data_IF_705387393017
#
_entry.id   IF_705387393017
#
_cell.length_a   1.000
_cell.length_b   1.000
_cell.length_c   1.000
_cell.angle_alpha   90.00
_cell.angle_beta   90.00
_cell.angle_gamma   90.00
#
_symmetry.space_group_name_H-M   'P 1'
#
loop_
_entity.id
_entity.type
_entity.pdbx_description
1 polymer ?
#
# COMPACT_ATOMS: atom_id res chain seq x y z
N UNK A 1 6.92 -15.66 0.73
CA UNK A 1 6.92 -15.45 -0.75
C UNK A 1 6.60 -14.53 -1.95
N UNK A 2 6.92 -14.23 -2.79
CA UNK A 2 6.56 -13.17 -3.73
C UNK A 2 6.37 -13.71 -5.11
N UNK A 3 5.43 -13.23 -5.69
CA UNK A 3 4.84 -13.18 -7.11
C UNK A 3 5.98 -12.35 -8.31
N UNK A 4 6.41 -11.60 -8.00
CA UNK A 4 7.84 -11.04 -7.95
C UNK A 4 9.35 -11.32 -7.91
N UNK A 5 10.29 -11.74 -8.70
CA UNK A 5 11.77 -12.59 -8.40
C UNK A 5 12.48 -11.45 -7.86
N UNK A 6 13.14 -11.67 -6.97
CA UNK A 6 13.86 -10.57 -6.07
C UNK A 6 13.27 -9.41 -5.08
N UNK A 7 11.64 -9.18 -5.13
CA UNK A 7 11.14 -8.28 -4.74
C UNK A 7 10.45 -8.97 -3.64
N UNK A 8 10.34 -8.63 -2.03
CA UNK A 8 9.06 -8.45 -1.68
C UNK A 8 8.60 -8.01 -0.64
N UNK A 9 7.35 -7.22 0.04
CA UNK A 9 7.28 -6.28 0.88
C UNK A 9 5.57 -6.86 1.50
N UNK A 10 5.36 -6.47 2.87
CA UNK A 10 7.28 -5.31 3.74
C UNK A 10 8.16 -6.59 4.41
N UNK A 11 6.83 -7.53 4.96
CA UNK A 11 7.05 -8.75 5.93
C UNK A 11 5.95 -8.60 7.05
N UNK A 12 6.65 -9.78 7.86
CA UNK A 12 6.06 -10.36 8.82
C UNK A 12 6.58 -10.07 10.68
N UNK A 13 5.69 -9.89 11.22
CA UNK A 13 6.05 -9.77 12.66
C UNK A 13 5.50 -10.95 13.74
N UNK A 14 6.24 -11.46 14.52
CA UNK A 14 5.73 -11.99 15.83
C UNK A 14 5.37 -11.07 16.74
N UNK A 15 3.92 -10.65 17.50
CA UNK A 15 3.82 -9.88 18.05
C UNK A 15 3.68 -10.60 19.42
N UNK A 16 3.71 -9.32 20.74
CA UNK A 16 2.93 -9.74 22.03
C UNK A 16 2.79 -8.48 22.64
N UNK A 17 1.57 -8.28 22.61
CA UNK A 17 0.81 -7.52 22.95
C UNK A 17 -0.15 -7.24 24.23
N UNK A 18 -0.34 -5.97 24.79
CA UNK A 18 -1.35 -5.88 25.86
C UNK A 18 -3.00 -6.08 25.23
N UNK A 19 -3.20 -5.46 23.96
CA UNK A 19 -4.58 -5.32 23.17
C UNK A 19 -4.94 -6.27 22.31
N UNK A 20 -5.29 -7.03 21.67
CA UNK A 20 -6.07 -7.17 20.55
C UNK A 20 -6.36 -6.34 19.29
N UNK A 21 -6.50 -5.18 19.73
CA UNK A 21 -7.10 -3.87 19.00
C UNK A 21 -6.15 -3.63 18.11
N UNK A 22 -6.28 -3.90 17.09
CA UNK A 22 -5.14 -3.24 15.63
C UNK A 22 -5.87 -2.56 14.66
N UNK A 23 -7.59 -2.18 15.28
CA UNK A 23 -8.10 -1.98 13.80
C UNK A 23 -7.28 -0.71 13.29
N UNK A 24 -7.38 0.67 13.95
CA UNK A 24 -6.55 1.49 13.56
C UNK A 24 -5.00 1.86 12.80
N UNK A 25 -4.23 0.41 12.77
CA UNK A 25 -2.79 0.28 11.95
C UNK A 25 -3.42 0.09 10.55
N UNK A 26 -2.16 0.35 9.98
CA UNK A 26 -2.04 0.59 8.81
C UNK A 26 -1.25 -0.41 8.30
N UNK A 27 -1.71 -0.94 6.76
CA UNK A 27 -0.52 -2.10 5.90
C UNK A 27 0.29 -1.37 5.70
N UNK A 28 1.11 -2.39 4.74
CA UNK A 28 2.26 -1.80 4.03
C UNK A 28 3.86 -2.09 5.25
N UNK A 29 4.59 -0.71 5.50
CA UNK A 29 5.73 -0.83 6.47
C UNK A 29 5.23 -0.75 7.72
N UNK A 30 3.91 -0.52 7.90
CA UNK A 30 3.33 -0.75 9.55
C UNK A 30 3.07 -1.98 9.85
N UNK A 31 3.10 -2.73 8.82
CA UNK A 31 3.15 -4.73 9.48
C UNK A 31 1.25 -4.79 10.13
N UNK A 32 0.34 -4.01 10.63
CA UNK A 32 -0.57 -4.09 10.55
C UNK A 32 -0.36 -4.16 11.98
N UNK A 33 0.44 -3.14 12.41
CA UNK A 33 0.59 -3.00 13.95
C UNK A 33 0.57 -2.01 14.59
N UNK A 34 1.19 -0.67 13.85
CA UNK A 34 0.76 0.89 14.51
C UNK A 34 0.28 1.35 13.49
N UNK A 35 0.38 2.87 13.00
CA UNK A 35 0.17 3.96 12.49
C UNK A 35 1.08 5.12 12.45
N UNK A 36 0.54 6.14 11.87
CA UNK A 36 1.91 7.45 11.99
C UNK A 36 1.77 7.94 12.88
N UNK A 37 0.71 7.89 13.80
CA UNK A 37 0.26 9.06 15.14
C UNK A 37 0.73 7.90 16.21
N UNK A 38 0.35 6.46 16.05
CA UNK A 38 0.77 5.82 17.09
C UNK A 38 2.25 4.92 17.37
N UNK A 39 3.25 5.39 16.35
CA UNK A 39 4.53 4.96 16.23
C UNK A 39 5.53 5.54 17.32
N UNK A 40 5.48 5.00 18.14
CA UNK A 40 6.44 5.34 19.55
C UNK A 40 5.31 5.82 20.39
N UNK A 41 4.43 5.16 20.83
CA UNK A 41 3.28 5.49 21.79
C UNK A 41 3.49 4.59 22.99
N UNK A 42 3.67 4.62 23.72
CA UNK A 42 3.92 4.23 24.86
C UNK A 42 2.86 3.12 25.21
N UNK A 43 1.56 4.05 25.29
CA UNK A 43 0.26 3.24 25.21
C UNK A 43 0.11 2.06 24.10
N UNK A 44 0.45 2.00 23.12
CA UNK A 44 0.57 0.50 22.22
C UNK A 44 1.05 -0.61 23.20
N UNK A 45 1.79 -0.77 24.40
CA UNK A 45 2.29 -1.99 24.89
C UNK A 45 2.78 -2.66 24.10
N UNK A 46 3.42 -2.81 23.23
CA UNK A 46 3.42 -3.99 22.37
C UNK A 46 4.87 -4.41 22.29
N UNK A 47 5.33 -5.57 22.01
CA UNK A 47 6.65 -5.44 21.48
C UNK A 47 6.54 -6.41 20.56
N UNK A 48 7.21 -6.41 19.54
CA UNK A 48 7.09 -7.14 17.68
C UNK A 48 8.59 -7.49 17.20
N UNK A 49 8.81 -8.44 17.07
CA UNK A 49 10.02 -9.46 16.66
C UNK A 49 9.77 -9.42 14.46
N UNK A 50 10.47 -8.37 13.99
CA UNK A 50 9.73 -8.53 12.75
C UNK A 50 10.54 -9.01 11.93
N UNK A 51 10.67 -9.85 10.91
CA UNK A 51 11.32 -10.15 9.69
C UNK A 51 11.25 -9.28 8.36
N UNK A 52 11.40 -8.57 8.62
CA UNK A 52 11.72 -6.88 6.83
C UNK A 52 12.27 -7.90 5.99
N UNK A 53 11.59 -7.60 5.31
CA UNK A 53 12.14 -7.98 3.73
C UNK A 53 11.90 -6.26 2.69
N UNK A 54 11.72 -5.16 2.90
CA UNK A 54 12.07 -4.32 2.20
C UNK A 54 12.76 -3.31 3.03
N UNK A 55 13.54 -2.76 2.92
CA UNK A 55 14.14 -1.06 3.34
C UNK A 55 13.38 0.06 3.46
N UNK A 56 12.94 0.81 4.44
CA UNK A 56 12.59 1.71 4.88
C UNK A 56 13.49 3.00 5.32
N UNK A 57 13.44 3.70 4.55
CA UNK A 57 14.41 4.88 5.36
C UNK A 57 13.94 5.53 6.28
N UNK A 58 12.63 5.95 6.44
CA UNK A 58 12.05 6.45 7.50
C UNK A 58 11.91 5.80 8.82
N UNK A 59 11.97 4.14 8.82
CA UNK A 59 11.85 3.40 9.86
C UNK A 59 13.33 3.40 10.26
N UNK A 60 14.25 3.82 9.22
CA UNK A 60 15.64 3.81 9.58
C UNK A 60 16.16 2.37 9.86
N UNK A 61 15.31 1.48 8.70
CA UNK A 61 16.04 0.13 8.63
C UNK A 61 17.12 -0.02 7.93
N UNK A 62 18.27 -1.20 8.44
CA UNK A 62 19.68 -1.17 8.31
C UNK A 62 19.95 -1.72 7.14
N UNK A 63 19.09 -2.78 5.68
CA UNK A 63 18.44 -2.71 4.68
C UNK A 63 17.43 -3.81 4.67
N UNK A 64 17.35 -4.41 3.44
CA UNK A 64 16.18 -4.92 2.73
C UNK A 64 16.04 -6.24 3.28
N UNK A 65 16.81 -6.96 4.17
CA UNK A 65 16.34 -8.15 4.59
C UNK A 65 17.13 -8.18 6.37
N UNK A 66 16.47 -7.68 6.90
CA UNK A 66 16.78 -7.58 8.67
C UNK A 66 15.39 -8.23 9.57
N UNK A 67 16.02 -8.73 10.55
CA UNK A 67 15.36 -8.85 11.85
C UNK A 67 15.30 -7.87 12.95
N UNK A 68 14.01 -7.40 13.72
CA UNK A 68 14.29 -6.59 14.27
C UNK A 68 13.83 -6.56 15.51
N UNK A 69 13.65 -6.21 16.79
CA UNK A 69 13.22 -6.26 18.07
C UNK A 69 12.59 -4.47 17.87
N UNK A 70 11.13 -4.74 18.41
CA UNK A 70 10.34 -3.24 18.29
C UNK A 70 9.88 -3.29 19.72
N UNK A 71 9.53 -2.49 20.19
CA UNK A 71 8.98 -1.87 21.24
C UNK A 71 7.81 -0.55 21.20
N UNK A 72 6.76 -0.97 21.21
CA UNK A 72 5.88 0.45 21.00
C UNK A 72 6.41 1.12 19.64
N UNK A 73 7.41 0.69 18.43
CA UNK A 73 7.50 1.63 17.73
C UNK A 73 8.00 0.66 16.58
N UNK A 74 8.37 1.09 14.93
CA UNK A 74 8.41 0.13 14.00
C UNK A 74 10.43 0.85 13.72
N UNK A 75 10.63 1.94 14.68
CA UNK A 75 11.98 1.46 15.15
C UNK A 75 12.57 0.91 15.79
N UNK A 76 13.05 -0.05 15.33
CA UNK A 76 13.85 -1.15 15.92
C UNK A 76 14.73 -0.88 16.91
N UNK A 77 14.48 -1.39 17.96
CA UNK A 77 15.35 -0.68 19.36
C UNK A 77 16.72 -1.89 18.79
N UNK A 78 16.63 -3.07 18.55
CA UNK A 78 17.61 -3.66 17.80
C UNK A 78 17.28 -4.06 16.54
N UNK A 79 18.31 -4.20 15.38
CA UNK A 79 18.15 -4.96 14.48
C UNK A 79 19.14 -5.59 14.07
N UNK A 80 19.60 -6.67 13.27
CA UNK A 80 20.72 -6.98 12.59
C UNK A 80 20.11 -8.15 11.06
N UNK A 81 20.98 -7.76 10.07
CA UNK A 81 20.82 -8.34 8.68
C UNK A 81 20.32 -10.08 9.12
N UNK A 82 19.68 -10.24 8.56
CA UNK A 82 19.13 -11.75 8.27
C UNK A 82 20.28 -12.94 8.52
N UNK A 83 20.58 -13.71 9.25
CA UNK A 83 20.99 -14.85 9.24
C UNK A 83 21.61 -15.38 10.21
N UNK A 84 22.43 -16.11 10.40
CA UNK A 84 22.64 -17.44 12.07
C UNK A 84 24.11 -17.62 12.18
N UNK A 85 24.46 -17.91 12.71
CA UNK A 85 26.06 -18.15 13.68
C UNK A 85 25.59 -19.84 13.66
N UNK A 86 27.12 -20.44 12.72
CA UNK A 86 26.92 -22.04 12.57
C UNK A 86 28.24 -21.81 14.10
N UNK A 87 27.27 -22.89 15.32
CA UNK A 87 28.30 -23.13 16.28
C UNK A 87 29.23 -24.19 16.24
N UNK A 88 29.37 -24.44 14.80
CA UNK A 88 30.86 -25.99 14.89
C UNK A 88 32.20 -25.29 13.89
N UNK A 89 31.82 -23.83 13.59
CA UNK A 89 32.56 -23.16 12.82
C UNK A 89 33.95 -22.14 13.74
N UNK A 90 34.98 -22.36 13.81
CA UNK A 90 35.66 -21.39 14.43
C UNK A 90 36.30 -20.06 14.07
N UNK A 91 35.57 -19.99 13.12
CA UNK A 91 36.39 -18.56 11.90
C UNK A 91 34.65 -17.19 12.09
N UNK A 92 34.23 -17.11 13.23
CA UNK A 92 33.24 -15.96 13.23
C UNK A 92 31.67 -16.95 12.93
N UNK A 93 32.00 -17.64 12.21
CA UNK A 93 30.61 -18.33 11.82
C UNK A 93 29.52 -17.87 11.55
N UNK A 94 29.31 -17.02 11.06
CA UNK A 94 28.20 -15.96 10.36
C UNK A 94 27.93 -16.59 9.11
N UNK A 95 26.15 -17.23 8.38
CA UNK A 95 25.92 -17.88 7.18
C UNK A 95 24.82 -16.33 7.24
N UNK A 96 24.89 -16.14 6.14
CA UNK A 96 23.30 -14.65 5.49
C UNK A 96 22.42 -16.17 5.34
N UNK A 97 21.55 -15.13 5.82
CA UNK A 97 19.70 -15.82 5.14
C UNK A 97 19.35 -14.48 4.25
N UNK A 98 18.76 -15.04 3.07
CA UNK A 98 17.63 -14.22 2.75
C UNK A 98 16.38 -14.56 2.94
N UNK A 99 15.21 -13.62 3.76
CA UNK A 99 14.21 -13.92 3.93
C UNK A 99 13.17 -13.91 2.80
N UNK A 100 13.44 -13.48 1.64
CA UNK A 100 12.67 -13.64 0.04
C UNK A 100 13.34 -15.27 -0.43
N UNK A 101 14.02 -15.68 0.36
CA UNK A 101 14.47 -16.90 -0.40
C UNK A 101 13.56 -18.08 -0.79
N UNK A 102 12.08 -18.04 -0.75
CA UNK A 102 10.88 -18.82 -0.40
C UNK A 102 11.58 -20.17 0.20
N UNK A 103 12.72 -20.60 0.94
CA UNK A 103 12.80 -21.80 2.12
C UNK A 103 12.67 -21.21 3.41
N UNK A 104 11.95 -22.51 3.65
CA UNK A 104 11.38 -22.71 5.04
C UNK A 104 12.76 -21.88 6.20
N UNK A 105 12.49 -21.15 6.87
CA UNK A 105 13.34 -20.83 7.64
C UNK A 105 12.24 -20.97 9.70
N UNK A 106 13.60 -21.29 10.68
CA UNK A 106 12.52 -21.40 12.02
C UNK A 106 13.28 -20.12 12.80
N UNK A 107 12.31 -19.78 13.61
CA UNK A 107 12.98 -18.54 14.21
C UNK A 107 12.68 -18.34 15.32
N UNK A 108 13.63 -18.00 16.85
CA UNK A 108 12.96 -18.52 18.67
C UNK A 108 13.41 -17.26 18.96
N UNK A 109 12.17 -16.86 19.85
CA UNK A 109 12.27 -15.99 20.69
C UNK A 109 11.98 -16.12 22.00
N UNK A 110 13.46 -15.91 23.05
CA UNK A 110 13.27 -16.18 23.97
C UNK A 110 13.66 -15.07 24.68
N UNK A 111 13.04 -15.33 26.11
CA UNK A 111 12.60 -13.86 26.78
C UNK A 111 12.82 -14.27 28.23
N UNK A 112 13.88 -14.08 28.70
CA UNK A 112 15.13 -14.40 30.04
C UNK A 112 14.40 -12.69 30.94
N UNK A 113 13.51 -13.53 32.23
CA UNK A 113 13.46 -12.31 32.80
C UNK A 113 13.75 -11.76 34.13
N UNK A 114 14.57 -12.34 34.65
CA UNK A 114 16.43 -12.36 35.35
C UNK A 114 17.23 -11.60 34.95
N UNK A 115 17.39 -12.02 33.75
CA UNK A 115 18.37 -10.46 32.93
C UNK A 115 17.85 -9.60 31.74
N UNK A 116 16.48 -9.52 31.94
CA UNK A 116 15.65 -8.49 31.35
C UNK A 116 16.02 -8.59 29.51
N UNK A 117 16.40 -9.95 29.40
CA UNK A 117 17.41 -10.13 27.76
C UNK A 117 16.15 -10.80 27.06
N UNK A 118 15.60 -10.00 25.71
CA UNK A 118 15.12 -10.70 24.59
C UNK A 118 16.33 -11.29 23.35
N UNK A 119 16.38 -12.45 23.49
CA UNK A 119 17.35 -12.87 22.40
C UNK A 119 16.48 -13.35 20.76
N UNK A 120 16.69 -13.23 19.85
CA UNK A 120 16.25 -13.65 18.54
C UNK A 120 17.53 -14.59 17.81
N UNK A 121 16.64 -15.52 17.70
CA UNK A 121 17.98 -16.38 17.00
C UNK A 121 17.12 -17.05 15.39
N UNK A 122 17.52 -17.91 14.89
CA UNK A 122 17.19 -18.42 13.67
C UNK A 122 17.96 -19.15 12.86
N UNK A 123 17.72 -19.74 11.93
CA UNK A 123 18.19 -20.71 10.89
C UNK A 123 17.08 -21.09 9.81
N UNK A 124 17.66 -21.95 8.78
CA UNK A 124 16.76 -22.82 8.05
C UNK A 124 16.39 -23.88 8.80
N UNK A 125 14.87 -24.21 7.89
CA UNK A 125 14.22 -25.03 8.87
C UNK A 125 14.49 -26.51 9.31
N UNK A 126 15.88 -26.98 9.05
CA UNK A 126 16.76 -27.96 9.21
C UNK A 126 17.65 -28.19 10.04
N UNK A 127 17.83 -27.00 10.31
CA UNK A 127 19.26 -26.55 11.22
C UNK A 127 18.81 -26.85 12.51
N UNK A 128 19.21 -27.09 13.05
CA UNK A 128 19.65 -26.82 14.71
C UNK A 128 19.46 -25.64 15.15
N UNK A 129 18.81 -25.28 16.47
CA UNK A 129 18.76 -23.95 17.36
C UNK A 129 20.34 -23.38 17.66
N UNK A 130 21.21 -22.19 16.67
CA UNK A 130 22.19 -21.67 17.25
C UNK A 130 22.13 -21.51 18.82
N UNK A 131 23.21 -21.84 19.14
CA UNK A 131 23.59 -21.08 20.82
C UNK A 131 23.84 -19.80 20.38
N UNK A 132 24.09 -18.72 19.60
CA UNK A 132 24.63 -17.52 19.29
C UNK A 132 23.58 -17.10 19.00
N UNK A 133 22.80 -16.38 19.41
CA UNK A 133 21.35 -15.08 19.49
C UNK A 133 21.81 -13.88 17.52
N UNK A 134 20.83 -14.67 16.66
CA UNK A 134 21.30 -13.20 15.47
C UNK A 134 20.97 -11.99 16.36
N UNK A 135 20.28 -11.42 17.30
CA UNK A 135 20.19 -10.08 18.12
C UNK A 135 19.79 -10.37 19.26
N UNK A 136 20.20 -9.13 20.55
CA UNK A 136 19.91 -9.55 21.99
C UNK A 136 19.44 -8.03 21.94
N UNK A 137 18.20 -7.75 22.66
CA UNK A 137 18.12 -6.43 23.50
C UNK A 137 17.54 -6.67 24.32
N UNK A 138 17.64 -5.46 25.73
CA UNK A 138 17.07 -5.59 26.81
C UNK A 138 16.25 -4.65 27.32
N UNK A 139 15.33 -5.39 27.26
CA UNK A 139 13.85 -4.85 28.00
C UNK A 139 13.60 -5.36 29.04
N UNK A 140 12.85 -5.01 30.33
CA UNK A 140 12.00 -5.17 30.91
C UNK A 140 10.43 -5.22 30.21
N UNK A 141 9.64 -6.65 30.07
CA UNK A 141 8.49 -6.20 29.77
C UNK A 141 7.61 -6.63 30.62
N UNK A 142 7.99 -6.62 32.44
CA UNK A 142 6.85 -5.84 33.27
C UNK A 142 6.45 -4.67 33.16
N UNK A 143 7.29 -3.64 32.29
CA UNK A 143 7.17 -2.25 32.58
C UNK A 143 6.37 -2.26 31.19
N UNK A 144 5.75 -3.22 30.52
CA UNK A 144 5.23 -3.23 28.80
C UNK A 144 3.67 -4.04 29.47
N UNK A 145 4.06 -5.53 29.52
CA UNK A 145 2.91 -6.28 29.41
C UNK A 145 2.39 -5.97 30.96
N UNK A 146 1.71 -5.92 32.08
CA UNK A 146 0.78 -5.68 33.36
C UNK A 146 0.24 -6.92 33.68
N UNK A 147 -0.99 -7.38 32.78
CA UNK A 147 -1.58 -8.25 33.11
C UNK A 147 -1.80 -9.34 31.93
N UNK A 148 -2.30 -9.20 31.26
CA UNK A 148 -2.58 -10.26 30.36
C UNK A 148 -1.75 -9.93 28.64
N UNK A 149 -0.82 -10.99 27.99
CA UNK A 149 -0.59 -10.35 27.23
C UNK A 149 -1.07 -11.24 25.78
N UNK A 150 -1.57 -10.78 24.49
CA UNK A 150 -1.85 -12.01 23.92
C UNK A 150 -0.86 -11.81 22.72
N UNK A 151 -0.31 -13.27 22.03
CA UNK A 151 0.58 -13.58 21.26
C UNK A 151 0.52 -13.81 19.61
N UNK A 152 0.57 -13.46 19.14
CA UNK A 152 0.26 -13.90 17.42
C UNK A 152 1.39 -13.38 16.40
N UNK A 153 0.94 -13.32 15.15
CA UNK A 153 1.34 -13.18 14.01
C UNK A 153 0.84 -11.83 13.26
N UNK A 154 1.18 -10.88 12.70
CA UNK A 154 0.84 -9.87 12.28
C UNK A 154 2.03 -9.63 10.71
N UNK A 155 1.17 -9.83 9.44
CA UNK A 155 1.94 -9.02 8.62
C UNK A 155 1.27 -8.30 7.70
N UNK A 156 2.19 -7.46 6.82
CA UNK A 156 1.67 -6.70 5.37
C UNK A 156 2.18 -6.82 4.46
N UNK A 157 1.12 -6.63 3.37
CA UNK A 157 1.95 -6.65 1.87
C UNK A 157 1.85 -5.01 1.78
N UNK A 158 2.57 -4.69 1.06
CA UNK A 158 2.65 -3.32 -0.28
C UNK A 158 1.68 -3.45 -1.42
N UNK A 159 1.08 -2.63 -1.77
CA UNK A 159 0.05 -2.32 -2.73
C UNK A 159 0.08 -2.55 -3.74
N UNK A 160 1.50 -2.64 -4.77
CA UNK A 160 1.92 -2.95 -5.70
C UNK A 160 2.49 -4.14 -5.69
N UNK A 161 3.41 -5.15 -4.11
CA UNK A 161 4.11 -6.23 -4.17
C UNK A 161 3.36 -7.29 -3.97
N UNK A 162 2.28 -8.18 -4.30
CA UNK A 162 2.23 -9.41 -3.56
C UNK A 162 3.00 -10.49 -3.29
N UNK A 163 2.96 -10.00 -1.79
CA UNK A 163 3.65 -11.32 -0.88
C UNK A 163 2.89 -12.21 -0.33
N UNK A 164 3.24 -13.13 0.16
CA UNK A 164 2.40 -14.22 0.99
C UNK A 164 3.63 -14.59 2.07
N UNK A 165 2.92 -14.45 3.75
CA UNK A 165 3.47 -14.84 4.61
C UNK A 165 3.26 -16.30 5.26
N UNK A 166 3.77 -16.91 5.80
CA UNK A 166 3.49 -18.44 5.41
C UNK A 166 3.93 -19.05 7.00
N UNK A 167 3.14 -19.50 8.18
CA UNK A 167 3.34 -19.77 9.36
C UNK A 167 3.11 -21.01 9.27
N UNK A 168 4.43 -21.93 8.84
CA UNK A 168 4.27 -23.52 8.51
C UNK A 168 3.75 -24.16 10.27
N UNK A 169 4.42 -23.93 11.05
CA UNK A 169 4.07 -24.12 12.44
C UNK A 169 4.40 -23.24 13.52
N UNK A 170 3.63 -23.57 15.23
CA UNK A 170 4.39 -22.57 15.91
C UNK A 170 4.12 -23.45 17.09
N UNK A 171 5.22 -23.49 17.84
CA UNK A 171 5.00 -23.67 19.30
C UNK A 171 5.61 -22.66 20.53
N UNK A 172 4.84 -22.98 21.91
CA UNK A 172 5.03 -21.93 22.65
C UNK A 172 5.16 -22.31 24.03
N UNK A 173 6.21 -21.69 24.79
CA UNK A 173 6.58 -22.37 25.90
C UNK A 173 6.51 -21.06 27.26
N UNK A 174 5.83 -20.78 28.21
CA UNK A 174 6.02 -19.95 29.39
C UNK A 174 6.41 -20.47 30.52
N UNK A 175 7.38 -20.46 31.78
CA UNK A 175 8.01 -20.38 32.70
C UNK A 175 8.61 -22.00 31.90
N UNK A 176 8.95 -23.04 30.90
CA UNK A 176 9.58 -23.79 30.45
C UNK A 176 9.83 -23.51 28.83
N UNK A 177 10.71 -24.30 28.22
CA UNK A 177 11.15 -24.54 26.58
C UNK A 177 9.90 -24.68 25.79
N UNK A 178 9.55 -23.88 24.66
CA UNK A 178 8.46 -24.11 23.98
C UNK A 178 8.20 -25.99 23.55
N UNK A 179 7.70 -26.60 23.20
CA UNK A 179 7.79 -27.61 22.81
C UNK A 179 8.52 -27.25 21.23
N UNK A 180 9.70 -28.29 21.09
CA UNK A 180 10.20 -28.96 19.76
C UNK A 180 9.24 -28.88 18.85
N UNK A 181 9.06 -28.42 17.50
CA UNK A 181 8.43 -28.75 16.44
C UNK A 181 8.70 -29.79 15.34
N UNK A 182 7.92 -30.56 15.82
CA UNK A 182 8.15 -31.80 14.93
C UNK A 182 7.97 -31.72 13.25
N UNK A 183 9.06 -30.85 12.51
CA UNK A 183 9.43 -30.25 10.98
C UNK A 183 9.10 -31.72 9.99
N UNK A 184 8.64 -32.74 10.32
CA UNK A 184 8.02 -34.02 9.31
C UNK A 184 6.46 -33.65 8.84
N UNK A 185 5.94 -33.25 10.03
CA UNK A 185 4.44 -33.13 10.22
C UNK A 185 4.05 -31.55 9.52
N UNK A 186 4.94 -30.65 9.26
CA UNK A 186 4.99 -29.36 8.64
C UNK A 186 4.05 -29.62 7.31
N UNK A 187 3.29 -28.54 6.85
CA UNK A 187 3.03 -28.33 5.36
C UNK A 187 3.71 -28.00 4.65
N UNK A 188 4.19 -28.78 3.34
CA UNK A 188 4.85 -28.07 2.27
C UNK A 188 4.89 -26.71 2.27
N UNK A 189 5.10 -26.04 1.69
CA UNK A 189 5.18 -24.40 0.87
C UNK A 189 4.83 -24.64 -0.04
N UNK A 190 3.64 -23.45 -0.59
CA UNK A 190 3.48 -24.03 -1.49
C UNK A 190 4.01 -23.51 -2.57
N UNK A 191 4.71 -24.79 -3.58
CA UNK A 191 5.33 -23.94 -5.05
C UNK A 191 4.70 -22.67 -5.53
N UNK A 192 5.31 -21.77 -5.26
CA UNK A 192 5.05 -20.45 -6.69
C UNK A 192 6.28 -21.17 -7.44
N UNK A 193 5.16 -21.45 -8.65
CA UNK A 193 5.44 -21.74 -10.11
C UNK A 193 5.91 -20.00 -10.59
N UNK A 194 6.95 -19.95 -10.49
CA UNK A 194 7.21 -19.00 -10.90
C UNK A 194 7.29 -19.33 -12.59
N UNK A 195 6.69 -18.81 -13.40
CA UNK A 195 6.32 -19.05 -14.59
C UNK A 195 8.10 -18.09 -14.80
N UNK A 196 9.00 -18.62 -14.94
CA UNK A 196 10.26 -18.13 -15.61
C UNK A 196 9.90 -17.33 -17.19
N UNK A 197 9.30 -16.45 -16.93
CA UNK A 197 8.98 -15.39 -18.24
C UNK A 197 10.80 -15.36 -18.43
N UNK A 198 10.82 -16.14 -19.70
CA UNK A 198 12.39 -16.00 -20.50
C UNK A 198 12.73 -14.80 -20.37
N UNK A 199 14.06 -14.39 -19.96
CA UNK A 199 14.80 -13.38 -20.27
C UNK A 199 14.69 -12.90 -22.16
N UNK A 200 14.11 -13.84 -22.96
CA UNK A 200 14.04 -13.50 -23.89
C UNK A 200 12.37 -12.97 -24.43
N UNK A 201 11.65 -13.55 -23.58
CA UNK A 201 10.32 -12.63 -23.87
C UNK A 201 10.76 -10.90 -22.82
N UNK A 202 11.55 -10.87 -22.33
CA UNK A 202 11.90 -9.32 -21.57
C UNK A 202 12.64 -8.56 -22.61
N UNK A 203 13.21 -9.22 -23.38
CA UNK A 203 14.35 -8.33 -24.47
C UNK A 203 13.73 -8.33 -25.51
N UNK A 204 12.98 -9.55 -26.02
CA UNK A 204 11.84 -9.83 -27.51
C UNK A 204 10.62 -9.09 -27.16
N UNK A 205 9.82 -8.76 -26.41
CA UNK A 205 9.00 -7.85 -26.17
C UNK A 205 8.99 -6.30 -26.29
N UNK A 206 10.22 -5.80 -25.57
CA UNK A 206 10.21 -4.35 -26.10
C UNK A 206 11.46 -4.37 -27.48
N UNK A 207 11.80 -5.27 -28.01
CA UNK A 207 12.08 -5.53 -29.52
C UNK A 207 11.09 -5.79 -30.51
N UNK A 208 10.31 -6.89 -30.18
CA UNK A 208 9.18 -6.84 -31.22
C UNK A 208 7.93 -5.44 -30.56
N UNK A 209 8.45 -5.47 -29.63
CA UNK A 209 7.52 -4.53 -29.36
C UNK A 209 7.64 -2.47 -30.12
N UNK A 210 8.92 -2.16 -29.96
CA UNK A 210 9.61 -1.29 -30.89
C UNK A 210 9.82 -1.69 -32.14
N UNK A 211 9.65 -2.92 -32.90
CA UNK A 211 9.69 -3.17 -34.37
C UNK A 211 8.46 -3.05 -34.80
N UNK A 212 7.09 -3.30 -33.64
CA UNK A 212 5.79 -2.89 -34.36
C UNK A 212 5.50 -1.33 -34.22
N UNK A 213 5.85 -0.79 -32.98
CA UNK A 213 5.89 1.04 -32.68
C UNK A 213 6.62 1.61 -33.76
N UNK A 214 7.64 1.07 -34.47
CA UNK A 214 8.45 1.90 -35.57
C UNK A 214 7.62 2.24 -36.34
N UNK A 215 7.02 1.01 -37.06
CA UNK A 215 6.40 0.95 -38.42
C UNK A 215 4.95 1.36 -38.24
N UNK A 216 4.25 1.05 -36.96
CA UNK A 216 3.07 1.83 -36.61
C UNK A 216 2.67 3.07 -36.19
N UNK A 217 3.91 3.82 -35.35
CA UNK A 217 4.31 5.37 -35.09
C UNK A 217 4.65 5.69 -36.60
N UNK A 218 5.59 5.34 -37.21
CA UNK A 218 5.44 5.96 -38.93
C UNK A 218 4.37 6.08 -39.53
N UNK A 219 3.83 5.13 -39.30
CA UNK A 219 2.00 4.83 -40.52
C UNK A 219 1.28 5.74 -39.15
N UNK A 220 1.30 6.03 -38.12
CA UNK A 220 0.67 6.73 -37.59
C UNK A 220 0.91 8.25 -37.84
N UNK A 221 2.50 8.37 -37.38
CA UNK A 221 3.07 9.96 -37.80
C UNK A 221 2.09 10.39 -39.10
N UNK A 222 2.45 9.42 -39.89
CA UNK A 222 1.60 9.13 -41.97
C UNK A 222 0.55 9.76 -41.85
N UNK A 223 0.10 9.17 -40.75
CA UNK A 223 -1.71 9.23 -40.81
C UNK A 223 -2.23 10.19 -40.11
N UNK A 224 -1.48 11.00 -39.31
CA UNK A 224 -1.60 12.14 -38.25
C UNK A 224 -0.68 13.19 -39.46
N UNK A 225 0.27 13.16 -40.11
CA UNK A 225 0.53 14.31 -40.92
C UNK A 225 0.02 14.39 -41.65
N UNK A 226 -1.02 13.35 -42.63
CA UNK A 226 -2.46 13.25 -43.43
C UNK A 226 -3.41 13.90 -42.92
N UNK A 227 -3.67 13.53 -41.59
CA UNK A 227 -4.64 14.26 -41.09
C UNK A 227 -4.21 15.52 -40.15
N UNK A 228 -3.39 15.78 -39.83
CA UNK A 228 -3.13 17.43 -39.86
C UNK A 228 -3.05 17.74 -40.93
N UNK A 229 -3.16 17.49 -41.69
CA UNK A 229 -3.76 18.35 -42.90
C UNK A 229 -4.98 18.25 -42.93
N UNK A 230 -6.15 18.31 -41.45
CA UNK A 230 -6.98 18.47 -41.67
C UNK A 230 -7.48 18.54 -39.92
N UNK A 231 -7.13 19.98 -39.56
CA UNK A 231 -7.41 20.41 -38.05
C UNK A 231 -8.70 19.80 -38.01
N UNK A 232 -8.90 19.08 -36.73
CA UNK A 232 -9.87 18.87 -36.09
C UNK A 232 -10.29 20.55 -35.15
N UNK A 233 -10.85 21.61 -35.74
CA UNK A 233 -11.55 22.26 -34.96
C UNK A 233 -12.82 22.18 -34.76
N UNK A 234 -12.99 22.12 -33.24
CA UNK A 234 -14.62 22.32 -32.62
C UNK A 234 -14.89 23.51 -32.86
N UNK A 235 -15.96 23.67 -34.11
CA UNK A 235 -16.78 24.96 -34.08
C UNK A 235 -17.97 24.76 -33.83
N UNK A 236 -18.24 25.56 -32.93
CA UNK A 236 -19.62 26.34 -31.96
C UNK A 236 -19.88 27.80 -32.81
N UNK A 237 -20.87 27.90 -32.46
CA UNK A 237 -21.75 29.42 -32.01
C UNK A 237 -20.86 29.96 -31.76
N UNK A 238 -20.94 31.50 -32.02
CA UNK A 238 -19.69 32.45 -31.44
C UNK A 238 -20.95 32.88 -30.23
N UNK A 239 -20.11 33.01 -29.28
CA UNK A 239 -21.19 33.28 -28.01
C UNK A 239 -20.53 35.05 -28.24
N UNK A 240 -21.84 35.78 -28.41
CA UNK A 240 -21.23 37.52 -29.23
C UNK A 240 -20.96 38.35 -27.78
N UNK A 241 -21.28 38.00 -26.23
CA UNK A 241 -21.52 38.48 -25.22
C UNK A 241 -20.43 37.90 -23.96
N UNK A 242 -19.49 36.71 -24.28
CA UNK A 242 -18.65 36.23 -23.70
C UNK A 242 -19.14 35.97 -22.36
N UNK A 243 -17.97 35.64 -21.39
CA UNK A 243 -18.49 34.57 -20.31
C UNK A 243 -19.16 35.75 -19.21
N UNK A 244 -19.98 34.98 -18.58
CA UNK A 244 -20.70 35.67 -17.13
C UNK A 244 -19.61 36.11 -16.52
N UNK A 245 -19.13 36.08 -15.95
CA UNK A 245 -17.76 36.46 -14.67
C UNK A 245 -17.68 37.99 -15.27
N UNK A 246 -17.63 38.16 -16.43
CA UNK A 246 -17.29 39.72 -17.21
C UNK A 246 -18.51 41.01 -16.59
N UNK A 247 -19.64 40.22 -16.41
CA UNK A 247 -20.79 41.19 -15.58
C UNK A 247 -21.01 40.95 -14.58
N UNK A 248 -20.32 39.89 -13.66
CA UNK A 248 -20.51 40.07 -12.07
C UNK A 248 -19.39 40.45 -11.33
N UNK A 249 -18.44 40.65 -12.03
CA UNK A 249 -17.18 41.61 -11.69
C UNK A 249 -16.48 42.68 -12.11
N UNK A 250 -17.46 43.46 -13.09
CA UNK A 250 -17.43 44.54 -13.87
C UNK A 250 -17.36 45.54 -12.76
N UNK A 251 -15.71 46.21 -12.44
CA UNK A 251 -15.33 46.88 -11.25
C UNK A 251 -16.32 48.39 -11.73
N UNK A 252 -16.37 48.74 -13.32
CA UNK A 252 -16.64 50.03 -13.49
C UNK A 252 -18.04 50.13 -13.53
N UNK A 253 -19.32 48.67 -13.17
CA UNK A 253 -20.18 49.38 -12.77
C UNK A 253 -21.38 49.45 -14.18
N UNK A 254 -20.47 49.78 -15.20
CA UNK A 254 -21.32 49.88 -16.80
C UNK A 254 -21.99 48.82 -17.38
N UNK A 255 -21.49 47.31 -17.19
CA UNK A 255 -22.70 46.21 -17.52
C UNK A 255 -23.12 45.53 -16.60
N UNK A 256 -24.19 45.99 -15.76
CA UNK A 256 -25.09 45.45 -15.16
C UNK A 256 -26.46 44.53 -15.57
N UNK A 257 -25.95 43.57 -15.46
CA UNK A 257 -27.59 42.60 -15.81
C UNK A 257 -28.91 42.75 -14.81
N UNK A 258 -29.96 43.17 -15.32
CA UNK A 258 -31.17 42.94 -15.11
C UNK A 258 -31.94 41.80 -14.64
N UNK A 259 -32.31 41.73 -13.50
CA UNK A 259 -33.04 40.77 -13.03
C UNK A 259 -33.79 40.10 -13.52
N UNK A 260 -34.29 40.46 -15.09
CA UNK A 260 -34.82 39.30 -16.22
C UNK A 260 -33.69 38.25 -17.13
N UNK A 261 -32.79 39.37 -17.27
CA UNK A 261 -31.79 38.68 -17.98
C UNK A 261 -31.12 37.62 -16.66
N UNK A 262 -30.63 37.88 -15.77
CA UNK A 262 -30.57 36.73 -14.40
C UNK A 262 -30.96 35.66 -13.92
N UNK A 263 -32.34 35.69 -14.36
CA UNK A 263 -33.43 34.54 -14.71
C UNK A 263 -33.34 33.88 -16.20
N UNK A 264 -33.75 34.51 -16.84
CA UNK A 264 -32.75 33.84 -17.89
C UNK A 264 -31.38 33.39 -18.38
N UNK A 265 -30.34 33.55 -17.80
CA UNK A 265 -29.11 32.60 -17.83
C UNK A 265 -28.95 31.48 -16.58
N UNK A 266 -29.56 32.15 -15.74
CA UNK A 266 -29.48 30.56 -14.77
C UNK A 266 -30.72 29.68 -15.66
N UNK A 267 -31.65 29.93 -15.89
CA UNK A 267 -32.85 28.94 -16.74
C UNK A 267 -31.93 28.22 -17.97
N UNK A 268 -31.08 28.86 -18.78
CA UNK A 268 -30.10 28.62 -19.77
C UNK A 268 -29.47 27.41 -19.32
N UNK A 269 -28.29 27.57 -17.90
CA UNK A 269 -27.76 26.86 -17.65
C UNK A 269 -28.29 25.60 -16.30
N UNK A 270 -29.15 25.77 -15.81
CA UNK A 270 -29.92 24.29 -15.57
C UNK A 270 -30.70 23.89 -16.65
N UNK A 271 -31.21 24.25 -17.77
CA UNK A 271 -31.22 22.99 -18.70
C UNK A 271 -30.37 22.87 -18.84
N UNK A 272 -29.67 23.68 -19.45
CA UNK A 272 -27.72 22.48 -20.02
C UNK A 272 -27.62 21.94 -19.10
N UNK A 273 -27.61 21.86 -17.51
CA UNK A 273 -26.87 20.84 -16.82
C UNK A 273 -28.71 19.73 -16.52
N UNK A 274 -29.57 19.60 -16.40
CA UNK A 274 -30.35 18.75 -17.15
C UNK A 274 -30.33 17.55 -18.41
N UNK A 275 -30.04 18.70 -19.48
CA UNK A 275 -29.50 17.94 -20.77
C UNK A 275 -28.48 16.40 -20.45
N UNK A 276 -27.63 16.83 -19.95
CA UNK A 276 -26.23 16.57 -19.28
C UNK A 276 -26.28 15.39 -18.14
N UNK A 277 -26.94 15.85 -17.30
CA UNK A 277 -27.29 14.68 -16.19
C UNK A 277 -28.40 13.46 -16.59
N UNK A 278 -29.20 13.92 -17.75
CA UNK A 278 -30.87 13.13 -17.49
C UNK A 278 -31.42 12.47 -19.07
N UNK A 279 -30.88 13.83 -20.20
CA UNK A 279 -30.94 13.61 -21.16
C UNK A 279 -30.10 12.74 -22.14
N UNK A 280 -28.86 12.75 -21.94
CA UNK A 280 -27.45 12.22 -22.63
C UNK A 280 -27.38 10.84 -22.93
N UNK A 281 -27.18 10.61 -23.70
CA UNK A 281 -27.09 8.90 -23.35
C UNK A 281 -26.05 8.13 -21.91
N UNK A 282 -25.29 8.90 -21.99
CA UNK A 282 -24.57 8.75 -20.38
C UNK A 282 -24.53 10.18 -19.64
N UNK A 283 -24.68 9.89 -17.86
CA UNK A 283 -24.50 11.03 -17.31
C UNK A 283 -23.31 11.75 -17.01
N UNK A 284 -23.32 13.07 -17.83
CA UNK A 284 -22.13 13.76 -18.03
C UNK A 284 -22.00 14.65 -16.60
N UNK A 285 -20.73 14.45 -15.44
CA UNK A 285 -20.93 15.38 -14.66
C UNK A 285 -19.67 16.58 -15.40
N UNK A 286 -20.05 17.92 -15.07
CA UNK A 286 -19.25 18.80 -15.86
C UNK A 286 -18.31 19.46 -14.60
N UNK A 287 -18.38 19.17 -13.44
CA UNK A 287 -17.12 19.29 -12.59
C UNK A 287 -16.61 20.57 -12.17
N UNK A 288 -16.71 21.47 -13.51
CA UNK A 288 -15.89 22.70 -12.97
C UNK A 288 -17.30 23.83 -13.68
N UNK A 289 -17.93 24.03 -12.86
CA UNK A 289 -19.35 24.91 -13.13
C UNK A 289 -19.00 26.56 -12.25
N UNK A 290 -18.60 27.28 -13.17
CA UNK A 290 -17.83 28.40 -12.70
C UNK A 290 -18.66 29.76 -13.85
N UNK A 291 -18.93 30.75 -12.72
CA UNK A 291 -18.79 32.28 -13.97
C UNK A 291 -18.42 32.29 -15.05
N UNK A 292 -16.85 32.35 -15.41
CA UNK A 292 -16.47 32.27 -16.36
C UNK A 292 -16.36 30.85 -17.46
N UNK A 293 -17.20 30.04 -16.38
CA UNK A 293 -17.69 28.69 -18.06
C UNK A 293 -18.38 29.31 -17.97
N UNK A 294 -19.35 30.04 -17.94
CA UNK A 294 -20.73 30.16 -18.91
C UNK A 294 -20.74 31.29 -19.67
N UNK A 295 -20.98 30.53 -20.89
CA UNK A 295 -21.10 31.88 -22.00
C UNK A 295 -22.04 32.53 -22.53
N UNK A 296 -22.29 33.70 -22.83
CA UNK A 296 -24.00 34.39 -23.15
C UNK A 296 -23.36 34.20 -24.60
N UNK A 297 -24.68 33.78 -25.55
CA UNK A 297 -25.17 34.32 -26.57
C UNK A 297 -25.77 35.87 -27.23
N UNK A 298 -26.14 36.30 -28.43
CA UNK A 298 -26.21 37.10 -28.81
C UNK A 298 -28.03 37.81 -27.99
N UNK A 299 -28.64 36.71 -27.31
CA UNK A 299 -29.57 36.81 -26.59
C UNK A 299 -29.66 36.95 -25.44
N UNK A 300 -28.10 36.89 -24.90
CA UNK A 300 -28.02 36.76 -23.39
C UNK A 300 -28.48 35.63 -22.66
N UNK A 301 -28.70 34.49 -23.34
CA UNK A 301 -28.62 33.24 -23.30
C UNK A 301 -27.39 32.35 -22.08
N UNK A 302 -27.60 31.91 -21.44
CA UNK A 302 -26.28 31.44 -20.50
C UNK A 302 -26.15 29.74 -21.20
N UNK A 303 -24.96 29.60 -21.20
CA UNK A 303 -24.75 28.33 -22.00
C UNK A 303 -23.31 28.11 -21.35
N UNK A 304 -23.19 26.61 -21.09
CA UNK A 304 -21.96 25.41 -20.29
C UNK A 304 -21.35 25.55 -21.60
N UNK A 305 -19.71 25.90 -20.85
CA UNK A 305 -18.66 25.66 -21.74
C UNK A 305 -17.49 25.00 -21.07
N UNK A 306 -16.58 24.77 -21.91
CA UNK A 306 -15.48 24.21 -20.80
C UNK A 306 -15.57 23.21 -20.08
N UNK A 307 -15.78 21.56 -21.29
CA UNK A 307 -15.60 20.41 -20.35
C UNK A 307 -14.15 19.95 -20.20
N UNK A 308 -13.50 20.03 -19.87
CA UNK A 308 -12.01 19.48 -19.74
C UNK A 308 -11.74 19.43 -18.35
N UNK A 309 -12.53 18.62 -17.88
CA UNK A 309 -12.59 18.34 -16.24
C UNK A 309 -13.93 17.25 -16.03
N UNK A 310 -14.97 17.28 -17.11
CA UNK A 310 -16.36 16.14 -17.09
C UNK A 310 -16.16 15.15 -17.01
N UNK A 311 -16.73 14.09 -16.41
CA UNK A 311 -16.63 13.00 -16.39
C UNK A 311 -18.55 12.63 -16.76
N UNK A 312 -17.76 10.97 -17.63
CA UNK A 312 -18.91 10.53 -17.85
C UNK A 312 -19.20 9.14 -17.54
N UNK A 313 -20.49 8.95 -17.16
CA UNK A 313 -21.31 7.34 -15.78
C UNK A 313 -22.00 7.00 -16.77
N UNK A 314 -22.46 5.43 -16.52
CA UNK A 314 -23.62 5.16 -17.44
C UNK A 314 -25.08 5.16 -16.27
N UNK A 315 -26.09 5.51 -16.77
CA UNK A 315 -27.38 5.54 -15.72
C UNK A 315 -27.63 4.36 -15.12
N UNK A 316 -27.56 4.12 -13.53
CA UNK A 316 -27.59 3.15 -12.93
C UNK A 316 -26.60 3.01 -12.16
N UNK A 317 -25.10 3.06 -12.05
CA UNK A 317 -24.34 2.78 -11.78
C UNK A 317 -23.99 3.59 -10.31
N UNK A 318 -24.28 3.21 -9.25
CA UNK A 318 -23.67 3.51 -7.94
C UNK A 318 -21.99 3.35 -7.81
N UNK A 319 -21.32 4.38 -7.13
CA UNK A 319 -19.96 4.58 -7.06
C UNK A 319 -19.95 3.77 -6.07
N UNK A 320 -19.32 2.77 -6.09
CA UNK A 320 -18.72 1.29 -4.95
C UNK A 320 -17.53 2.01 -4.56
N UNK A 321 -17.45 2.43 -3.00
CA UNK A 321 -15.94 2.16 -2.35
C UNK A 321 -15.49 0.82 -2.31
N UNK A 322 -14.22 0.76 -1.87
CA UNK A 322 -13.49 -0.14 -2.08
C UNK A 322 -13.65 -0.54 -0.43
N UNK A 323 -13.79 -2.40 -0.77
CA UNK A 323 -13.62 -2.83 0.76
C UNK A 323 -11.93 -3.87 1.47
N UNK A 324 -11.86 -3.49 2.11
CA UNK A 324 -10.77 -4.55 3.21
C UNK A 324 -10.93 -5.00 3.56
N UNK A 325 -10.35 -6.36 4.04
CA UNK A 325 -10.65 -7.76 4.14
C UNK A 325 -9.50 -8.24 5.66
N UNK A 326 -9.70 -8.24 7.21
CA UNK A 326 -8.95 -8.37 7.76
C UNK A 326 -9.11 -10.06 8.41
N UNK A 327 -8.30 -10.71 8.94
CA UNK A 327 -8.56 -12.18 9.33
C UNK A 327 -7.24 -12.48 10.13
N UNK A 328 -7.53 -12.96 12.11
CA UNK A 328 -6.56 -13.13 12.80
C UNK A 328 -6.93 -14.78 13.29
N UNK A 329 -5.94 -15.54 13.76
CA UNK A 329 -6.02 -16.75 15.02
C UNK A 329 -5.68 -16.01 15.89
N UNK A 330 -6.27 -16.14 17.18
CA UNK A 330 -5.64 -16.17 18.43
C UNK A 330 -5.81 -17.29 19.59
N UNK A 331 -5.05 -17.39 20.50
CA UNK A 331 -4.99 -18.02 21.52
C UNK A 331 -4.46 -17.25 22.71
N UNK A 332 -5.89 -17.42 24.18
CA UNK A 332 -5.74 -16.78 24.79
C UNK A 332 -4.95 -17.65 25.84
N UNK A 333 -3.75 -17.16 26.52
CA UNK A 333 -3.29 -17.33 27.95
C UNK A 333 -3.37 -16.65 28.74
N UNK A 334 -3.89 -16.92 30.02
CA UNK A 334 -3.66 -16.73 31.21
C UNK A 334 -2.52 -17.01 32.03
N UNK A 335 -2.08 -15.69 32.33
CA UNK A 335 -0.82 -15.88 33.58
C UNK A 335 -1.63 -16.24 34.75
N UNK A 336 -0.60 -17.75 35.64
CA UNK A 336 -0.85 -17.45 36.75
C UNK A 336 0.28 -17.24 37.47
N UNK A 337 -0.04 -15.94 38.14
CA UNK A 337 1.69 -15.35 38.77
C UNK A 337 2.24 -16.26 39.44
#
# INVERSE_FOLDING_TARGET
MSDHVGLSAHGMAFVVAASRDFSSALPSGYLGLLNVTSDGDTGNRLLAVELDTMQNDEFRDINDSHVGIDINSLHSLRSYSAGYYNDDDNNNGFRNLTLISGKAMQVWVDYDRETTRIDVTMAPLAVAKPKRPLVSARYNLSKLLKDVAYIGFSAATGGTLRSRHYVLGWSFGLGRPAPAIDITKLPKLPRTVSKDRSRILQITLPLSTAAFLLPVGAAVFMLVRRHRSGELLLVYDYMSNGSLDRYLHDEEGQCSLDWVKRIHIIKGVASGLLYLHEEWEKVVIHRDIKASNVLLDSEMNGRLGDFGLARLYDHGSDPKTTHVVNRLYSSRARPVW
#
